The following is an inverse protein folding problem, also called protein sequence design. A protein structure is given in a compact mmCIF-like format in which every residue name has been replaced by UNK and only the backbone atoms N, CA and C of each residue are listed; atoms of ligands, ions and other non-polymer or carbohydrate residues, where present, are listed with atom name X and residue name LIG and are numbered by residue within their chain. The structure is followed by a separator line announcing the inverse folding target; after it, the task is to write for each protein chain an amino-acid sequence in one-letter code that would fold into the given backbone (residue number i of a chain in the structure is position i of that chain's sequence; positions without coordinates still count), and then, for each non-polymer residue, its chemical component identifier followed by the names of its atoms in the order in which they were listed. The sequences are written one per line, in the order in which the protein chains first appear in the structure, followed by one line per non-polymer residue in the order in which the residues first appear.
data_IF_119626152763
#
_entry.id   IF_119626152763
#
_cell.length_a   1.000
_cell.length_b   1.000
_cell.length_c   1.000
_cell.angle_alpha   90.00
_cell.angle_beta   90.00
_cell.angle_gamma   90.00
#
_symmetry.space_group_name_H-M   'P 1'
#
loop_
_entity.id
_entity.type
_entity.pdbx_description
1 polymer ?
#
# COMPACT_ATOMS: atom_id res chain seq x y z
N UNK A 1 16.89 -5.20 -4.23
CA UNK A 1 15.94 -4.06 -4.41
C UNK A 1 15.03 -3.89 -6.03
N UNK A 2 14.14 -3.24 -5.55
CA UNK A 2 13.16 -3.35 -6.37
C UNK A 2 13.00 -1.63 -6.95
N UNK A 3 12.08 -1.15 -8.18
CA UNK A 3 12.48 0.25 -8.58
C UNK A 3 10.93 0.25 -8.73
N UNK A 4 11.22 1.93 -9.21
CA UNK A 4 9.63 2.51 -9.46
C UNK A 4 9.66 3.59 -10.36
N UNK A 5 8.70 4.12 -10.57
CA UNK A 5 8.97 4.89 -11.81
C UNK A 5 8.98 4.88 -13.33
N UNK A 6 9.50 3.56 -14.16
CA UNK A 6 9.88 2.79 -14.98
C UNK A 6 11.25 3.37 -15.08
N UNK A 7 11.02 3.27 -16.72
CA UNK A 7 12.58 3.35 -17.44
C UNK A 7 12.74 4.74 -18.07
N UNK A 8 13.46 5.85 -17.39
CA UNK A 8 13.83 6.86 -17.96
C UNK A 8 13.48 6.99 -19.77
N UNK A 9 12.90 8.07 -20.19
CA UNK A 9 13.62 8.05 -21.78
C UNK A 9 12.33 7.21 -22.46
N UNK A 10 11.81 6.13 -21.73
CA UNK A 10 10.65 4.98 -22.80
C UNK A 10 9.47 5.51 -22.08
N UNK A 11 8.74 4.75 -22.70
CA UNK A 11 6.79 4.55 -22.21
C UNK A 11 6.39 4.30 -21.11
N UNK A 12 7.40 3.98 -20.38
CA UNK A 12 7.28 3.39 -18.87
C UNK A 12 7.32 4.57 -18.24
N UNK A 13 8.13 5.40 -18.66
CA UNK A 13 8.52 6.50 -17.45
C UNK A 13 7.21 7.14 -16.90
N UNK A 14 7.29 7.54 -15.60
CA UNK A 14 6.37 7.94 -14.54
C UNK A 14 6.48 8.71 -13.59
N UNK A 15 6.14 9.70 -13.22
CA UNK A 15 6.48 10.70 -12.03
C UNK A 15 6.69 9.60 -11.05
N UNK A 16 7.19 9.84 -9.81
CA UNK A 16 7.74 9.11 -8.75
C UNK A 16 6.75 9.42 -7.65
N UNK A 17 5.38 9.05 -7.39
CA UNK A 17 4.11 9.89 -6.98
C UNK A 17 3.04 8.62 -6.59
N UNK A 18 2.91 8.98 -5.02
CA UNK A 18 2.62 7.83 -4.39
C UNK A 18 0.82 7.30 -5.02
N UNK A 19 0.13 7.73 -5.79
CA UNK A 19 -0.91 6.80 -5.94
C UNK A 19 -0.71 6.05 -7.75
N UNK A 20 0.18 6.90 -8.29
CA UNK A 20 1.25 5.87 -9.81
C UNK A 20 1.80 4.72 -9.03
N UNK A 21 2.55 4.83 -7.53
CA UNK A 21 2.73 3.56 -7.62
C UNK A 21 2.37 2.71 -7.05
N UNK A 22 1.35 2.66 -6.43
CA UNK A 22 -0.23 2.08 -5.50
C UNK A 22 -0.72 1.41 -6.66
N UNK A 23 -0.96 2.28 -7.51
CA UNK A 23 -1.72 1.66 -9.06
C UNK A 23 -0.55 0.38 -10.01
N UNK A 24 0.65 1.04 -9.87
CA UNK A 24 1.04 -0.24 -10.38
C UNK A 24 1.32 -1.18 -9.97
N UNK A 25 1.44 -1.14 -8.27
CA UNK A 25 1.40 -2.12 -7.77
C UNK A 25 0.65 -3.03 -7.70
N UNK A 26 -0.72 -2.41 -8.11
CA UNK A 26 -1.95 -2.99 -7.74
C UNK A 26 -2.46 -3.87 -9.05
N UNK A 27 -1.77 -3.14 -10.23
CA UNK A 27 -2.42 -3.39 -11.86
C UNK A 27 -0.99 -4.13 -12.20
N UNK A 28 -0.09 -4.21 -12.36
CA UNK A 28 1.51 -4.57 -12.87
C UNK A 28 1.78 -3.92 -13.66
N UNK A 29 1.14 -2.53 -14.00
CA UNK A 29 1.46 -1.99 -15.58
C UNK A 29 1.59 -0.42 -15.04
N UNK A 30 2.25 0.30 -15.83
CA UNK A 30 2.32 1.79 -15.91
C UNK A 30 1.49 2.75 -16.15
N UNK A 31 1.93 3.98 -15.73
CA UNK A 31 0.63 5.30 -16.33
C UNK A 31 0.05 5.05 -17.53
N UNK A 32 0.81 4.72 -18.31
CA UNK A 32 0.71 4.84 -19.96
C UNK A 32 -0.55 3.71 -20.15
N UNK A 33 -1.14 2.96 -19.05
CA UNK A 33 -2.15 1.66 -19.63
C UNK A 33 -3.30 2.19 -18.15
N UNK A 34 -2.98 2.55 -17.01
CA UNK A 34 -3.66 2.60 -16.27
C UNK A 34 -4.60 4.06 -15.57
N UNK A 35 -3.97 4.88 -16.41
CA UNK A 35 -4.12 6.40 -16.40
C UNK A 35 -4.16 7.03 -15.19
N UNK A 36 -3.83 6.56 -14.58
CA UNK A 36 -3.47 7.43 -12.71
C UNK A 36 -2.45 8.18 -12.40
N UNK A 37 -2.34 9.84 -12.61
CA UNK A 37 -1.25 10.35 -13.19
C UNK A 37 -0.40 11.43 -11.95
N UNK A 38 -1.60 10.87 -11.03
CA UNK A 38 -1.08 11.79 -9.41
C UNK A 38 -1.80 11.39 -8.65
N UNK A 39 -1.79 11.91 -7.23
CA UNK A 39 -2.59 12.08 -6.30
C UNK A 39 -4.10 12.60 -6.09
N UNK A 40 -4.22 13.77 -7.06
CA UNK A 40 -5.54 14.50 -7.26
C UNK A 40 -6.20 13.89 -8.56
N UNK A 41 -7.38 14.00 -9.11
CA UNK A 41 -8.49 13.87 -10.24
C UNK A 41 -7.95 12.44 -10.57
N UNK A 42 -7.91 11.61 -9.62
CA UNK A 42 -7.87 10.34 -10.07
C UNK A 42 -9.30 9.70 -10.82
N UNK A 43 -8.46 8.92 -12.21
CA UNK A 43 -9.31 8.23 -12.92
C UNK A 43 -8.63 7.21 -13.67
N UNK A 44 -8.83 6.50 -12.49
CA UNK A 44 -7.87 4.67 -13.27
C UNK A 44 -8.47 4.18 -14.73
N UNK A 45 -8.05 3.63 -15.56
CA UNK A 45 -8.57 3.20 -16.38
C UNK A 45 -8.83 1.41 -16.07
N UNK A 46 -9.71 0.70 -15.48
CA UNK A 46 -10.55 -0.17 -15.09
C UNK A 46 -10.21 -1.10 -16.17
N UNK A 47 -10.09 -0.74 -17.41
CA UNK A 47 -9.57 -2.40 -18.25
C UNK A 47 -8.33 -3.13 -17.98
N UNK A 48 -7.16 -2.95 -16.82
CA UNK A 48 -6.25 -3.10 -16.67
C UNK A 48 -6.54 -3.74 -15.00
N UNK A 49 -6.55 -4.91 -14.83
CA UNK A 49 -7.39 -5.53 -13.23
C UNK A 49 -6.20 -5.25 -12.44
N UNK A 50 -7.11 -5.04 -11.01
CA UNK A 50 -6.07 -4.84 -10.45
C UNK A 50 -6.19 -6.22 -9.11
N UNK A 51 -5.12 -6.67 -8.63
CA UNK A 51 -4.96 -8.10 -8.12
C UNK A 51 -6.19 -8.47 -7.29
N UNK A 52 -6.73 -7.47 -6.87
CA UNK A 52 -8.48 -7.78 -6.37
C UNK A 52 -9.37 -8.50 -7.44
N UNK A 53 -9.79 -7.45 -7.79
CA UNK A 53 -10.20 -7.75 -9.37
C UNK A 53 -9.67 -9.44 -9.94
N UNK A 54 -8.48 -9.55 -10.02
CA UNK A 54 -7.86 -10.78 -10.07
C UNK A 54 -7.88 -11.93 -9.67
N UNK A 55 -8.11 -12.02 -8.18
CA UNK A 55 -8.36 -12.88 -7.20
C UNK A 55 -10.13 -13.09 -6.93
N UNK A 56 -11.06 -12.37 -7.32
CA UNK A 56 -12.48 -12.46 -7.15
C UNK A 56 -12.69 -13.08 -8.48
N UNK A 57 -12.37 -12.70 -9.36
CA UNK A 57 -12.13 -13.42 -10.81
C UNK A 57 -12.13 -15.37 -10.84
N UNK A 58 -11.34 -15.57 -10.19
CA UNK A 58 -10.94 -17.17 -9.99
C UNK A 58 -11.95 -18.32 -9.69
N UNK A 59 -11.54 -19.25 -10.07
CA UNK A 59 -12.55 -20.36 -10.05
C UNK A 59 -13.30 -21.01 -8.63
N UNK A 60 -12.50 -20.36 -7.39
CA UNK A 60 -12.46 -20.18 -6.30
C UNK A 60 -13.09 -19.72 -5.57
N UNK A 61 -13.85 -19.38 -4.37
CA UNK A 61 -14.14 -18.26 -3.69
C UNK A 61 -13.26 -17.58 -2.58
N UNK A 62 -12.24 -16.56 -3.24
CA UNK A 62 -11.45 -15.61 -2.34
C UNK A 62 -11.95 -14.85 -1.73
N UNK A 63 -11.56 -14.77 -0.34
CA UNK A 63 -11.57 -13.67 0.78
C UNK A 63 -10.86 -12.68 0.08
N UNK A 64 -10.92 -11.15 0.45
CA UNK A 64 -10.10 -9.86 0.52
C UNK A 64 -10.59 -9.32 1.07
N UNK A 65 -9.37 -8.57 1.74
CA UNK A 65 -9.66 -7.50 3.04
C UNK A 65 -8.74 -6.34 2.62
N UNK A 66 -9.04 -4.95 3.01
CA UNK A 66 -7.95 -4.00 2.77
C UNK A 66 -8.71 -3.29 3.90
N UNK A 67 -6.94 -2.57 4.44
CA UNK A 67 -7.49 -1.94 5.76
C UNK A 67 -6.46 -0.84 5.19
N UNK A 68 -6.39 0.58 4.98
CA UNK A 68 -6.42 1.95 4.77
C UNK A 68 -6.57 2.94 5.33
N UNK A 69 -5.62 3.85 5.54
CA UNK A 69 -5.97 4.80 6.30
C UNK A 69 -6.81 6.59 4.67
N UNK A 70 -6.38 5.63 3.90
CA UNK A 70 -6.57 6.89 2.70
C UNK A 70 -8.08 6.08 1.92
N UNK A 71 -9.11 6.51 1.56
CA UNK A 71 -10.01 5.98 1.38
C UNK A 71 -10.35 5.90 -0.37
N UNK A 72 -9.85 6.81 -0.93
CA UNK A 72 -9.47 6.30 -2.35
C UNK A 72 -8.69 5.72 -2.95
N UNK A 73 -7.89 4.52 -2.17
CA UNK A 73 -6.89 3.29 -2.54
C UNK A 73 -8.57 2.81 -2.98
N UNK A 74 -9.55 2.54 -2.14
CA UNK A 74 -10.82 1.55 -2.18
C UNK A 74 -11.42 1.58 -3.29
N UNK A 75 -11.70 2.86 -3.11
CA UNK A 75 -13.11 3.14 -3.79
C UNK A 75 -12.75 3.83 -5.35
N UNK A 76 -11.27 4.45 -5.34
CA UNK A 76 -10.89 4.92 -6.47
C UNK A 76 -9.95 3.86 -7.50
N UNK A 77 -8.88 3.56 -6.58
CA UNK A 77 -7.48 3.00 -7.42
C UNK A 77 -8.55 1.48 -7.34
N UNK A 78 -8.84 0.87 -6.30
CA UNK A 78 -9.06 -0.92 -6.80
C UNK A 78 -10.67 -0.52 -7.41
N UNK A 79 -11.03 0.57 -7.03
CA UNK A 79 -12.67 0.80 -8.07
C UNK A 79 -13.87 0.28 -7.41
N UNK A 80 -13.54 -0.53 -6.33
CA UNK A 80 -14.84 -1.44 -5.41
C UNK A 80 -16.64 -0.77 -6.09
N UNK A 81 -17.24 -1.53 -5.58
CA UNK A 81 -18.44 -1.23 -6.64
C UNK A 81 -19.09 -0.69 -7.93
N UNK A 82 -18.00 -0.20 -8.68
CA UNK A 82 -18.17 0.27 -9.54
C UNK A 82 -18.36 -0.65 -10.66
N UNK A 83 -19.12 -0.15 -11.47
CA UNK A 83 -19.85 -0.69 -12.81
C UNK A 83 -18.56 -1.48 -13.64
N UNK A 84 -17.36 -0.53 -13.78
CA UNK A 84 -15.88 -0.70 -14.93
C UNK A 84 -15.50 -2.31 -14.56
N UNK A 85 -15.59 -1.89 -13.01
CA UNK A 85 -14.28 -3.24 -12.07
C UNK A 85 -15.35 -4.54 -11.77
N UNK A 86 -16.92 -4.88 -12.87
CA UNK A 86 -17.69 -5.45 -12.33
C UNK A 86 -18.27 -5.54 -11.03
N UNK A 87 -18.79 -4.47 -10.60
CA UNK A 87 -19.06 -4.34 -9.17
C UNK A 87 -18.09 -5.06 -8.39
N UNK A 88 -16.78 -4.94 -8.21
CA UNK A 88 -15.45 -5.74 -7.32
C UNK A 88 -16.52 -4.99 -5.97
N UNK A 89 -16.73 -6.30 -4.92
CA UNK A 89 -16.73 -6.25 -3.56
C UNK A 89 -15.54 -6.55 -2.99
N UNK A 90 -15.07 -6.04 -1.43
CA UNK A 90 -14.01 -6.23 -0.80
C UNK A 90 -15.08 -6.85 0.28
N UNK A 91 -14.33 -7.86 0.83
CA UNK A 91 -14.88 -8.69 2.27
C UNK A 91 -15.06 -7.87 3.33
N UNK A 92 -13.82 -7.99 3.87
CA UNK A 92 -13.11 -7.17 4.60
C UNK A 92 -12.60 -5.65 4.82
N UNK A 93 -13.42 -4.54 5.16
CA UNK A 93 -13.10 -3.28 5.24
C UNK A 93 -12.90 -2.87 6.35
N UNK A 94 -11.38 -2.08 6.72
CA UNK A 94 -11.35 -0.73 7.27
C UNK A 94 -10.79 0.62 6.72
N UNK A 95 -11.24 1.53 6.26
CA UNK A 95 -10.58 2.72 5.80
C UNK A 95 -11.73 3.98 6.14
N UNK A 96 -10.96 4.55 5.98
CA UNK A 96 -11.71 6.11 5.96
C UNK A 96 -11.41 7.03 6.68
N UNK A 97 -10.62 6.71 7.77
CA UNK A 97 -9.95 7.48 8.96
C UNK A 97 -9.25 8.83 8.46
N UNK A 98 -8.79 8.75 7.36
CA UNK A 98 -8.66 10.57 6.83
C UNK A 98 -9.53 11.04 6.33
N UNK A 99 -10.58 10.80 7.12
CA UNK A 99 -12.18 11.26 6.61
C UNK A 99 -12.55 11.58 8.41
N UNK A 100 -12.58 10.99 9.02
CA UNK A 100 -12.93 11.12 10.59
C UNK A 100 -11.74 11.90 11.24
N UNK A 101 -12.28 13.59 11.05
CA UNK A 101 -11.96 14.41 12.15
C UNK A 101 -12.08 14.18 13.19
N UNK A 102 -13.03 13.90 13.96
CA UNK A 102 -13.56 13.74 15.47
C UNK A 102 -13.25 12.87 15.76
N UNK A 103 -12.78 11.56 15.42
CA UNK A 103 -11.32 10.91 15.81
C UNK A 103 -10.34 10.62 15.72
N UNK A 104 -9.70 11.59 14.68
CA UNK A 104 -8.46 11.97 14.84
C UNK A 104 -8.29 13.63 13.93
N UNK A 105 -8.46 14.24 15.12
CA UNK A 105 -7.89 15.69 15.01
C UNK A 105 -6.85 16.15 14.43
N UNK A 106 -6.24 17.20 13.42
CA UNK A 106 -5.64 17.51 13.37
C UNK A 106 -4.16 17.44 14.40
N UNK A 107 -3.47 17.23 14.14
CA UNK A 107 -1.94 17.60 15.35
C UNK A 107 -0.43 17.97 14.58
N UNK A 108 0.06 18.71 15.16
CA UNK A 108 1.05 19.05 14.99
C UNK A 108 2.61 17.89 14.18
N UNK A 109 3.24 18.47 13.03
CA UNK A 109 3.79 17.34 12.66
C UNK A 109 2.73 16.23 11.69
N UNK A 110 1.48 16.51 11.61
CA UNK A 110 0.92 15.65 11.13
C UNK A 110 0.69 13.93 11.59
N UNK A 111 1.19 13.92 13.09
CA UNK A 111 0.79 13.18 14.22
C UNK A 111 -0.50 12.10 13.82
N UNK A 112 -1.80 13.11 13.57
CA UNK A 112 -2.93 12.04 13.16
C UNK A 112 -3.32 11.25 11.77
N UNK A 113 -1.97 11.54 10.99
CA UNK A 113 -1.96 10.54 10.12
C UNK A 113 -0.98 9.07 10.85
N UNK A 114 -0.07 9.05 11.47
CA UNK A 114 0.42 8.47 12.21
C UNK A 114 -0.83 7.52 13.36
N UNK A 115 -1.70 8.18 13.76
CA UNK A 115 -2.56 7.90 14.79
C UNK A 115 -3.39 6.80 13.63
N UNK A 116 -3.89 7.44 12.38
CA UNK A 116 -4.32 6.69 11.25
C UNK A 116 -3.51 5.26 11.10
N UNK A 117 -2.26 5.38 11.18
CA UNK A 117 -1.68 4.13 10.58
C UNK A 117 -1.85 2.68 12.19
N UNK A 118 -1.39 3.97 13.21
CA UNK A 118 -1.67 3.08 14.25
C UNK A 118 -3.05 2.04 14.65
N UNK A 119 -4.24 2.48 13.98
CA UNK A 119 -5.45 1.98 13.85
C UNK A 119 -5.36 1.07 12.48
N UNK A 120 -4.98 1.39 11.57
CA UNK A 120 -4.98 0.66 10.52
C UNK A 120 -4.42 -1.15 10.33
N UNK A 121 -3.19 -0.88 11.45
CA UNK A 121 -1.99 -2.14 11.74
C UNK A 121 -3.42 -2.46 12.88
N UNK A 122 -3.58 -2.36 13.95
CA UNK A 122 -4.67 -2.65 14.75
C UNK A 122 -5.84 -3.53 13.75
N UNK A 123 -6.33 -2.41 13.22
CA UNK A 123 -7.26 -3.21 12.53
C UNK A 123 -7.43 -4.44 11.03
N UNK A 124 -6.23 -4.03 10.68
CA UNK A 124 -5.17 -5.01 10.18
C UNK A 124 -5.08 -6.89 10.58
N UNK A 125 -4.88 -6.44 11.59
CA UNK A 125 -4.16 -7.69 12.68
C UNK A 125 -5.30 -8.01 12.65
N UNK A 126 -6.30 -7.54 13.68
CA UNK A 126 -8.24 -8.44 13.81
C UNK A 126 -8.14 -8.84 12.84
N UNK A 127 -8.66 -8.21 11.51
CA UNK A 127 -8.85 -9.08 10.27
C UNK A 127 -8.65 -10.12 10.01
N UNK A 128 -7.27 -10.19 9.94
CA UNK A 128 -6.34 -11.57 9.57
C UNK A 128 -6.60 -12.39 10.69
N UNK A 129 -6.57 -11.62 11.81
CA UNK A 129 -6.90 -12.70 12.81
C UNK A 129 -8.43 -13.63 12.61
N UNK A 130 -9.22 -13.00 12.66
CA UNK A 130 -11.40 -13.35 12.70
C UNK A 130 -11.06 -14.09 11.30
N UNK A 131 -10.77 -13.19 10.33
CA UNK A 131 -11.46 -13.25 8.98
C UNK A 131 -10.66 -13.82 8.45
N UNK A 132 -9.72 -14.18 8.18
CA UNK A 132 -7.99 -14.68 7.90
C UNK A 132 -8.60 -14.84 6.03
N UNK A 133 -8.28 -13.15 5.39
CA UNK A 133 -8.65 -12.82 4.12
C UNK A 133 -7.46 -13.96 2.99
N UNK A 134 -7.66 -14.68 1.92
CA UNK A 134 -6.97 -15.00 1.28
C UNK A 134 -6.00 -13.95 0.59
N UNK A 135 -6.85 -13.04 0.52
CA UNK A 135 -5.58 -11.58 -0.16
C UNK A 135 -6.11 -10.19 0.64
N UNK A 136 -5.25 -9.48 1.13
CA UNK A 136 -4.98 -8.66 2.10
C UNK A 136 -3.91 -7.74 1.58
N UNK A 137 -4.63 -6.27 1.29
CA UNK A 137 -3.68 -5.48 1.40
C UNK A 137 -3.96 -4.37 2.70
N UNK A 138 -2.83 -3.72 3.55
CA UNK A 138 -2.95 -3.14 4.81
C UNK A 138 -1.86 -1.70 4.23
N UNK A 139 -2.23 -0.57 4.24
CA UNK A 139 -1.32 0.63 3.95
C UNK A 139 -0.83 1.33 5.03
N UNK A 140 0.05 2.11 5.37
CA UNK A 140 1.00 3.00 6.38
C UNK A 140 1.42 3.84 5.59
N UNK A 141 1.14 4.96 5.89
CA UNK A 141 1.09 6.87 5.65
C UNK A 141 1.83 7.22 5.88
N UNK A 142 2.32 7.44 7.33
CA UNK A 142 3.42 8.37 8.19
C UNK A 142 4.88 8.64 7.50
N UNK A 143 5.02 7.30 7.54
CA UNK A 143 6.82 7.51 7.68
C UNK A 143 6.72 8.87 5.73
N UNK A 144 5.90 8.59 4.83
CA UNK A 144 5.94 9.27 4.10
C UNK A 144 6.18 11.09 4.55
N UNK A 145 4.83 11.25 5.26
CA UNK A 145 4.59 12.60 5.55
C UNK A 145 6.15 13.08 6.95
N UNK A 146 6.41 11.82 7.35
CA UNK A 146 7.50 12.13 8.65
C UNK A 146 8.91 12.55 7.75
N UNK A 147 9.04 12.04 6.30
CA UNK A 147 10.13 12.51 5.48
C UNK A 147 9.90 13.82 4.94
N UNK A 148 8.52 13.93 4.78
CA UNK A 148 8.25 15.09 4.24
C UNK A 148 8.22 16.62 5.26
N UNK A 149 8.30 16.28 6.42
CA UNK A 149 8.35 17.34 7.63
C UNK A 149 9.89 17.50 7.91
N UNK A 150 10.23 16.24 8.09
CA UNK A 150 12.07 16.34 8.56
C UNK A 150 13.31 16.38 7.74
N UNK A 151 12.49 15.51 6.38
CA UNK A 151 13.63 15.45 5.45
C UNK A 151 14.47 13.90 6.48
N UNK A 152 15.64 13.17 5.57
CA UNK A 152 16.51 12.39 6.28
C UNK A 152 17.43 12.90 7.74
N UNK A 153 16.84 11.97 8.86
CA UNK A 153 17.32 12.08 10.46
C UNK A 153 16.46 11.57 11.23
N UNK A 154 16.69 11.60 12.67
CA UNK A 154 16.49 11.01 14.03
C UNK A 154 14.99 10.82 13.96
N UNK A 155 14.40 11.89 13.61
CA UNK A 155 12.79 12.10 13.47
C UNK A 155 12.50 10.90 11.96
N UNK A 156 12.67 10.63 11.04
CA UNK A 156 12.05 9.76 10.39
C UNK A 156 12.26 8.65 11.08
N UNK A 157 13.99 8.24 10.70
CA UNK A 157 14.23 6.88 11.40
C UNK A 157 13.13 6.44 12.49
N UNK A 158 12.97 7.20 13.47
CA UNK A 158 12.07 6.81 14.55
C UNK A 158 10.47 6.62 14.24
N UNK A 159 10.08 7.44 12.95
CA UNK A 159 9.00 6.29 12.31
C UNK A 159 8.76 5.64 11.78
N UNK A 160 10.15 4.86 10.72
CA UNK A 160 10.41 4.08 10.23
C UNK A 160 10.34 2.87 11.21
N UNK A 161 11.18 2.84 12.53
CA UNK A 161 10.90 1.91 13.84
C UNK A 161 9.47 1.33 14.27
N UNK A 162 8.74 2.91 13.79
CA UNK A 162 7.31 2.51 14.19
C UNK A 162 6.49 2.14 13.19
N UNK A 163 6.41 2.32 12.21
CA UNK A 163 6.16 1.30 11.20
C UNK A 163 6.50 0.12 10.94
N UNK A 164 7.74 -0.25 11.46
CA UNK A 164 8.16 -2.05 11.94
C UNK A 164 7.51 -2.23 13.02
N UNK A 165 7.61 -1.82 14.27
CA UNK A 165 6.43 -1.91 15.42
C UNK A 165 4.54 -2.32 15.17
N UNK A 166 4.05 -1.64 14.13
CA UNK A 166 3.16 -2.07 13.48
C UNK A 166 2.79 -2.96 12.37
N UNK A 167 3.65 -3.16 11.30
CA UNK A 167 4.09 -4.63 10.48
C UNK A 167 4.14 -5.54 11.43
N UNK A 168 5.54 -5.75 12.26
CA UNK A 168 5.12 -6.88 13.71
C UNK A 168 3.92 -7.45 14.26
N UNK A 169 3.19 -6.00 14.38
CA UNK A 169 1.59 -6.63 14.97
C UNK A 169 0.76 -7.39 14.28
N UNK A 170 1.06 -7.02 12.92
CA UNK A 170 0.29 -7.92 11.98
C UNK A 170 1.16 -9.31 11.37
N UNK A 171 2.19 -9.00 11.23
CA UNK A 171 3.46 -10.71 11.60
C UNK A 171 3.17 -11.74 12.38
N UNK A 172 2.99 -10.62 14.05
CA UNK A 172 2.69 -12.07 14.96
C UNK A 172 1.48 -12.33 14.99
N UNK A 173 0.47 -11.86 14.34
CA UNK A 173 -0.63 -12.70 13.87
C UNK A 173 -0.99 -13.78 12.73
N UNK A 174 -0.41 -13.64 11.59
CA UNK A 174 0.32 -14.39 10.87
C UNK A 174 1.29 -15.37 11.24
N UNK A 175 2.16 -15.53 11.67
CA UNK A 175 2.86 -16.38 12.94
C UNK A 175 1.86 -17.53 13.17
N UNK A 176 0.72 -16.27 14.35
CA UNK A 176 -0.31 -17.46 15.02
C UNK A 176 -1.19 -18.14 14.19
N UNK A 177 -1.60 -17.59 13.02
CA UNK A 177 -2.23 -18.46 12.16
C UNK A 177 -1.56 -19.53 12.00
N UNK A 178 -0.63 -19.20 11.35
CA UNK A 178 0.47 -20.61 10.56
C UNK A 178 0.52 -21.68 11.72
N UNK A 179 0.43 -21.31 12.97
CA UNK A 179 0.91 -21.64 14.29
C UNK A 179 -0.92 -22.56 14.73
N UNK A 180 -1.59 -22.31 14.18
CA UNK A 180 -2.98 -23.18 14.87
C UNK A 180 -3.87 -22.98 13.82
N UNK A 181 -3.59 -22.81 12.56
CA UNK A 181 -4.75 -22.87 11.70
C UNK A 181 -3.59 -24.00 10.49
N UNK A 182 -4.14 -25.16 9.58
CA UNK A 182 -3.41 -25.25 8.55
C UNK A 182 -3.51 -24.41 7.46
N UNK A 183 -2.79 -23.25 7.67
CA UNK A 183 -2.64 -22.16 6.71
C UNK A 183 -1.07 -22.17 6.45
N UNK A 184 -0.89 -21.43 5.12
CA UNK A 184 0.11 -20.52 4.96
C UNK A 184 0.19 -19.37 4.12
N UNK A 185 0.88 -18.36 4.85
CA UNK A 185 0.67 -17.08 4.50
C UNK A 185 2.42 -16.37 3.55
N UNK A 186 1.82 -16.10 2.26
CA UNK A 186 3.03 -14.69 2.01
C UNK A 186 2.48 -13.89 2.65
N UNK A 187 3.94 -12.86 3.16
CA UNK A 187 3.46 -11.37 3.78
C UNK A 187 4.72 -10.66 2.61
N UNK A 188 4.17 -9.48 1.84
CA UNK A 188 4.87 -8.84 0.87
C UNK A 188 5.30 -7.15 1.95
N UNK A 189 6.41 -6.85 1.97
CA UNK A 189 6.31 -5.30 2.51
C UNK A 189 7.36 -4.97 1.90
N UNK A 190 6.95 -3.69 1.23
CA UNK A 190 7.05 -2.88 0.01
C UNK A 190 7.19 -1.16 0.44
N UNK A 191 7.33 -0.85 -0.12
CA UNK A 191 7.09 0.80 -0.56
C UNK A 191 6.90 1.31 -2.14
N UNK A 192 6.00 2.13 -2.54
CA UNK A 192 5.74 2.87 -3.83
C UNK A 192 6.87 3.58 -4.41
N UNK A 193 7.72 4.14 -3.76
CA UNK A 193 8.36 5.03 -3.99
C UNK A 193 10.08 5.59 -3.07
N UNK A 194 11.01 5.83 -3.45
CA UNK A 194 11.75 6.35 -2.76
C UNK A 194 11.93 8.06 -2.60
N UNK A 195 13.12 8.30 -2.08
CA UNK A 195 12.77 9.95 -1.68
C UNK A 195 14.12 10.78 -2.12
N UNK A 196 14.21 11.85 -2.53
CA UNK A 196 15.32 12.79 -2.90
C UNK A 196 16.19 12.49 -1.80
N UNK A 197 17.57 13.22 -2.04
CA UNK A 197 18.51 13.22 -1.31
C UNK A 197 18.90 13.57 -0.11
N UNK A 198 17.89 14.55 0.03
CA UNK A 198 17.76 15.26 1.67
C UNK A 198 15.91 14.83 2.38
N UNK A 199 15.94 13.80 1.58
CA UNK A 199 14.48 13.06 2.11
C UNK A 199 12.97 13.90 2.25
N UNK A 200 13.45 15.02 2.13
CA UNK A 200 12.36 16.00 2.25
C UNK A 200 10.72 15.84 0.66
N UNK A 201 11.32 14.58 -0.42
CA UNK A 201 10.18 15.19 -1.07
C UNK A 201 10.55 13.65 -2.48
N UNK A 202 9.54 13.80 -3.37
CA UNK A 202 9.71 12.86 -4.45
C UNK A 202 8.87 13.61 -5.40
N UNK A 203 9.03 12.32 -6.64
CA UNK A 203 8.45 13.03 -7.81
C UNK A 203 9.18 13.11 -9.18
N UNK A 204 10.89 13.32 -8.92
CA UNK A 204 11.56 13.65 -9.59
C UNK A 204 11.91 12.75 -10.16
N UNK A 205 13.05 11.67 -11.00
CA UNK A 205 13.98 10.88 -11.88
C UNK A 205 14.84 10.61 -11.03
N UNK A 206 15.44 10.43 -9.85
CA UNK A 206 16.55 10.31 -9.20
C UNK A 206 16.80 9.25 -8.87
N UNK A 207 18.16 8.84 -9.14
CA UNK A 207 18.50 7.02 -8.71
C UNK A 207 17.74 6.50 -7.48
N UNK A 208 17.93 7.69 -6.43
CA UNK A 208 16.95 7.35 -4.85
C UNK A 208 15.71 7.17 -4.99
N UNK A 209 14.94 7.92 -5.46
CA UNK A 209 13.52 8.09 -5.90
C UNK A 209 13.14 6.83 -6.56
N UNK A 210 13.94 6.37 -7.48
CA UNK A 210 13.67 5.05 -8.52
C UNK A 210 13.93 3.79 -7.34
N UNK A 211 14.71 4.09 -6.34
CA UNK A 211 15.14 2.86 -5.59
C UNK A 211 14.09 2.49 -4.73
N UNK A 212 13.44 1.31 -4.43
CA UNK A 212 12.76 0.83 -3.65
C UNK A 212 13.17 -0.58 -2.99
N UNK A 213 12.34 -1.49 -2.53
CA UNK A 213 12.50 -2.28 -1.58
C UNK A 213 11.61 -3.57 -1.54
N UNK A 214 11.51 -4.60 -1.66
CA UNK A 214 10.57 -5.76 -1.52
C UNK A 214 11.29 -6.23 -0.29
N UNK A 215 10.28 -6.82 0.52
CA UNK A 215 10.67 -7.70 1.57
C UNK A 215 9.43 -8.83 1.62
N UNK A 216 10.06 -10.01 1.65
CA UNK A 216 8.96 -11.14 1.83
C UNK A 216 9.58 -12.44 3.27
N UNK A 217 8.38 -13.28 3.57
CA UNK A 217 8.84 -14.30 4.12
C UNK A 217 9.18 -15.63 3.35
N UNK A 218 8.63 -15.15 2.21
CA UNK A 218 8.69 -17.24 1.25
C UNK A 218 10.24 -16.26 0.41
N UNK A 219 10.78 -17.75 0.01
CA UNK A 219 11.18 -17.41 -0.85
C UNK A 219 11.09 -16.88 -2.79
N UNK A 220 11.62 -16.25 -3.57
CA UNK A 220 11.40 -15.63 -4.42
C UNK A 220 12.06 -16.68 -5.55
N UNK A 221 11.13 -16.58 -6.49
CA UNK A 221 11.75 -17.45 -7.70
C UNK A 221 12.67 -16.75 -8.26
N UNK A 222 13.70 -17.52 -9.29
CA UNK A 222 15.03 -16.87 -10.16
C UNK A 222 14.72 -15.83 -10.90
N UNK A 223 13.54 -15.16 -11.54
CA UNK A 223 13.31 -14.02 -11.95
C UNK A 223 13.60 -12.88 -10.42
N UNK A 224 13.05 -13.26 -9.42
CA UNK A 224 13.34 -11.69 -8.54
C UNK A 224 14.93 -12.31 -7.95
N UNK A 225 16.04 -13.21 -8.09
CA UNK A 225 16.78 -13.13 -7.27
C UNK A 225 18.23 -12.41 -7.85
#
# INVERSE_FOLDING_TARGET
RAYTGGEIGTYSQTPIISAIGYTNLLTATWLNKHNVGGNDNLQPNYNYWTIFRIAKEQSRPVNTGHNSSWIDKRTVLIGESKEETGRLKIDYVSDGYDLDKVRFPHKEKDLHVFDYDEQVSKDAAESIRRDAPDLSWFYLWYTDDAGHIEGNGEFFDAYVRKADEQVARVWEIVKYREEHFDEEWMVVVTTDHGRTENGYGHGSQSEREHTTWISTNVPVNAHFA
#
